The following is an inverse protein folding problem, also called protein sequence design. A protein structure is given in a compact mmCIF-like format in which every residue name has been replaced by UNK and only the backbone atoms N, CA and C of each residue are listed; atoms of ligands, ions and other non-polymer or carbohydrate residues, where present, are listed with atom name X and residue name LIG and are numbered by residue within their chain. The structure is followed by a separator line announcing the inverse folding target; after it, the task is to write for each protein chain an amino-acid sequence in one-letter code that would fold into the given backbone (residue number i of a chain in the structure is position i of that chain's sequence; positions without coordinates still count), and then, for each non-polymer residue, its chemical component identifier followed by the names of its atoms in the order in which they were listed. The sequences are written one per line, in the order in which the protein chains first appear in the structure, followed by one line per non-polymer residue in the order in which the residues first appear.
data_IF_173719617518
#
_entry.id   IF_173719617518
#
_cell.length_a   1.000
_cell.length_b   1.000
_cell.length_c   1.000
_cell.angle_alpha   90.00
_cell.angle_beta   90.00
_cell.angle_gamma   90.00
#
_symmetry.space_group_name_H-M   'P 1'
#
loop_
_entity.id
_entity.type
_entity.pdbx_description
1 polymer ?
#
# COMPACT_ATOMS: atom_id res chain seq x y z
N UNK A 1 22.28 -42.72 -0.48
CA UNK A 1 21.54 -42.33 1.30
C UNK A 1 20.39 -40.76 0.10
N UNK A 2 18.69 -41.18 0.39
CA UNK A 2 18.44 -40.17 -0.26
C UNK A 2 17.62 -39.72 0.85
N UNK A 3 17.92 -38.22 1.44
CA UNK A 3 16.93 -37.87 1.91
C UNK A 3 15.38 -37.34 1.67
N UNK A 4 14.60 -37.18 1.50
CA UNK A 4 12.92 -37.10 1.44
C UNK A 4 12.91 -36.24 2.57
N UNK A 5 12.85 -34.44 1.59
CA UNK A 5 12.34 -33.70 2.68
C UNK A 5 11.28 -33.21 2.43
N UNK A 6 9.83 -33.90 3.03
CA UNK A 6 8.98 -33.99 3.25
C UNK A 6 8.33 -32.38 3.09
N UNK A 7 8.27 -31.78 2.45
CA UNK A 7 7.59 -29.98 2.12
C UNK A 7 6.54 -30.21 2.31
N UNK A 8 6.30 -29.45 3.62
CA UNK A 8 4.67 -29.77 4.34
C UNK A 8 4.05 -28.30 3.67
N UNK A 9 3.24 -28.74 2.53
CA UNK A 9 2.37 -27.88 1.72
C UNK A 9 1.77 -26.80 2.78
N UNK A 10 2.10 -25.98 3.27
CA UNK A 10 1.09 -24.91 3.86
C UNK A 10 0.03 -24.49 3.23
N UNK A 11 -1.22 -25.02 3.48
CA UNK A 11 -2.68 -24.78 3.00
C UNK A 11 -2.66 -23.22 2.79
N UNK A 12 -2.75 -22.68 1.34
CA UNK A 12 -2.86 -21.45 1.71
C UNK A 12 -4.41 -20.83 1.93
N UNK A 13 -4.86 -20.35 3.05
CA UNK A 13 -6.31 -20.01 3.07
C UNK A 13 -6.42 -18.85 2.38
N UNK A 14 -7.36 -18.39 1.23
CA UNK A 14 -7.40 -17.28 0.61
C UNK A 14 -7.87 -16.24 1.83
N UNK A 15 -8.69 -16.03 2.66
CA UNK A 15 -9.70 -15.44 3.59
C UNK A 15 -8.22 -14.88 4.34
N UNK A 16 -7.04 -15.37 4.68
CA UNK A 16 -6.22 -14.72 5.57
C UNK A 16 -5.09 -13.62 4.91
N UNK A 17 -5.28 -13.76 3.43
CA UNK A 17 -5.16 -12.13 2.37
C UNK A 17 -6.38 -11.19 2.80
N UNK A 18 -7.10 -12.06 2.72
CA UNK A 18 -8.48 -10.82 2.48
C UNK A 18 -8.35 -9.81 4.21
N UNK A 19 -7.70 -10.89 5.11
CA UNK A 19 -7.30 -10.43 6.50
C UNK A 19 -6.75 -9.23 6.61
N UNK A 20 -5.31 -9.87 5.92
CA UNK A 20 -4.04 -9.01 5.66
C UNK A 20 -4.48 -7.91 5.04
N UNK A 21 -5.23 -7.82 3.81
CA UNK A 21 -5.51 -6.87 3.18
C UNK A 21 -6.33 -5.68 3.64
N UNK A 22 -7.48 -6.08 4.42
CA UNK A 22 -8.70 -5.29 5.43
C UNK A 22 -7.78 -4.85 6.81
N UNK A 23 -6.69 -5.39 7.33
CA UNK A 23 -5.93 -4.80 8.68
C UNK A 23 -5.17 -3.56 7.77
N UNK A 24 -4.68 -3.67 6.41
CA UNK A 24 -4.16 -3.11 5.93
C UNK A 24 -4.86 -1.57 5.64
N UNK A 25 -6.19 -1.57 5.54
CA UNK A 25 -7.18 -0.35 4.49
C UNK A 25 -8.16 -0.10 5.81
N UNK A 26 -8.39 -0.70 6.84
CA UNK A 26 -9.72 -0.07 7.80
C UNK A 26 -9.51 0.80 8.64
N UNK A 27 -8.67 0.67 9.85
CA UNK A 27 -7.89 1.27 10.76
C UNK A 27 -6.84 1.43 11.66
N UNK A 28 -6.07 2.10 11.41
CA UNK A 28 -5.32 2.83 12.50
C UNK A 28 -3.58 2.67 11.77
N UNK A 29 -3.24 2.00 10.88
CA UNK A 29 -1.66 1.96 10.60
C UNK A 29 -1.62 2.96 9.91
N UNK A 30 -1.10 4.22 9.73
CA UNK A 30 -1.37 5.52 8.63
C UNK A 30 -0.02 4.82 7.88
N UNK A 31 0.37 4.60 6.79
CA UNK A 31 1.45 4.81 5.90
C UNK A 31 1.40 6.25 5.35
N UNK A 32 2.32 6.91 6.45
CA UNK A 32 2.70 8.51 6.02
C UNK A 32 3.10 9.05 4.63
N UNK A 33 2.34 9.62 4.15
CA UNK A 33 3.50 10.15 2.75
C UNK A 33 4.18 11.18 2.95
N UNK A 34 4.78 11.39 2.51
CA UNK A 34 5.86 13.21 2.80
C UNK A 34 5.49 13.87 1.98
N UNK A 35 5.06 15.50 2.21
CA UNK A 35 5.09 16.55 1.64
C UNK A 35 5.28 17.62 1.67
N UNK A 36 6.68 17.82 0.76
CA UNK A 36 7.32 19.27 1.36
C UNK A 36 6.68 20.48 1.27
N UNK A 37 6.78 21.41 2.06
CA UNK A 37 6.20 22.53 2.05
C UNK A 37 5.98 24.19 1.65
N UNK A 38 5.24 23.27 -0.37
CA UNK A 38 5.40 24.29 -0.92
C UNK A 38 3.86 24.09 -1.69
N UNK A 39 2.16 24.53 -1.22
CA UNK A 39 1.32 24.43 -1.79
C UNK A 39 0.16 23.20 -1.89
N UNK A 40 -0.93 23.42 -2.19
CA UNK A 40 -1.80 22.27 -2.06
C UNK A 40 -1.46 21.29 -3.65
N UNK A 41 -0.67 21.92 -4.65
CA UNK A 41 -0.16 21.24 -5.84
C UNK A 41 0.64 19.95 -5.38
N UNK A 42 1.84 20.26 -4.82
CA UNK A 42 2.73 18.99 -4.23
C UNK A 42 1.82 17.98 -3.34
N UNK A 43 0.80 18.80 -2.31
CA UNK A 43 0.42 17.09 -2.32
C UNK A 43 -0.73 16.44 -3.25
N UNK A 44 -1.02 16.81 -3.96
CA UNK A 44 -1.63 16.07 -5.33
C UNK A 44 -0.43 15.68 -5.79
N UNK A 45 0.50 16.22 -6.31
CA UNK A 45 1.96 15.59 -7.01
C UNK A 45 2.50 14.30 -6.57
N UNK A 46 2.03 14.19 -5.14
CA UNK A 46 2.84 13.21 -4.03
C UNK A 46 1.53 12.08 -3.97
N UNK A 47 0.53 12.42 -3.92
CA UNK A 47 -0.49 11.28 -4.15
C UNK A 47 -0.66 10.76 -5.28
N UNK A 48 -0.58 11.41 -6.31
CA UNK A 48 -0.35 10.74 -8.07
C UNK A 48 0.80 10.07 -8.06
N UNK A 49 1.81 10.52 -7.80
CA UNK A 49 3.36 9.41 -7.70
C UNK A 49 2.37 8.05 -6.61
N UNK A 50 2.69 8.14 -5.66
CA UNK A 50 1.96 7.11 -5.16
C UNK A 50 0.97 6.54 -5.21
N UNK A 51 -0.58 7.19 -6.23
CA UNK A 51 -1.19 5.93 -6.51
C UNK A 51 -0.45 5.40 -8.11
N UNK A 52 0.11 5.52 -8.85
CA UNK A 52 1.21 5.64 -10.02
C UNK A 52 2.07 4.49 -9.61
N UNK A 53 3.00 4.57 -8.53
CA UNK A 53 3.53 3.23 -7.84
C UNK A 53 3.20 2.26 -7.52
N UNK A 54 1.84 2.44 -7.14
CA UNK A 54 0.57 1.22 -6.72
C UNK A 54 -0.14 0.51 -8.12
N UNK A 55 -0.73 1.64 -8.78
CA UNK A 55 -1.03 1.13 -9.87
C UNK A 55 0.08 0.25 -11.36
N UNK A 56 1.32 0.92 -11.48
CA UNK A 56 2.02 0.27 -12.09
C UNK A 56 2.79 -0.55 -11.26
N UNK A 57 2.75 -1.18 -10.06
CA UNK A 57 4.06 -2.20 -9.64
C UNK A 57 5.28 -1.75 -9.09
N UNK A 58 5.44 -0.57 -9.52
CA UNK A 58 6.89 0.52 -9.13
C UNK A 58 7.11 0.03 -7.75
N UNK A 59 6.66 -0.66 -7.06
CA UNK A 59 7.53 -0.89 -5.79
C UNK A 59 8.74 -0.16 -5.35
N UNK A 60 9.36 -0.75 -6.11
CA UNK A 60 11.40 -0.12 -5.58
C UNK A 60 10.94 1.57 -4.98
N UNK A 61 9.81 2.51 -5.93
CA UNK A 61 10.02 4.13 -5.58
C UNK A 61 9.16 4.00 -4.59
N UNK A 62 8.45 3.30 -3.37
CA UNK A 62 8.02 3.44 -2.24
C UNK A 62 8.43 4.48 -1.80
N UNK A 63 10.04 4.62 -1.55
CA UNK A 63 10.86 5.13 -0.62
C UNK A 63 10.73 6.50 -0.90
N UNK A 64 9.95 7.15 -2.52
CA UNK A 64 10.24 8.41 -3.05
C UNK A 64 8.99 9.00 -2.32
N UNK A 65 7.82 8.59 -1.60
CA UNK A 65 6.75 9.15 -1.31
C UNK A 65 6.10 8.69 0.37
N UNK A 66 6.92 7.27 1.04
CA UNK A 66 6.74 6.95 2.34
C UNK A 66 7.81 7.87 3.21
N UNK A 67 7.11 8.31 4.04
CA UNK A 67 7.94 8.56 5.26
C UNK A 67 8.57 7.68 6.23
N UNK A 68 9.62 7.62 6.51
CA UNK A 68 10.52 6.52 6.98
C UNK A 68 10.16 6.23 8.31
N UNK A 69 9.46 7.17 9.28
CA UNK A 69 8.84 6.73 10.73
C UNK A 69 7.25 5.87 10.37
N UNK A 70 6.59 6.00 9.02
CA UNK A 70 5.62 5.29 8.77
C UNK A 70 5.64 3.66 8.69
N UNK A 71 7.27 3.36 8.74
CA UNK A 71 7.32 1.85 8.69
C UNK A 71 8.31 1.13 9.58
N UNK A 72 9.09 2.17 10.03
CA UNK A 72 9.95 1.71 11.24
C UNK A 72 9.83 1.95 12.70
N UNK A 73 8.23 2.96 13.22
CA UNK A 73 7.83 2.94 14.29
C UNK A 73 6.53 1.35 13.95
N UNK A 74 6.94 0.39 12.63
CA UNK A 74 6.07 -0.83 12.81
C UNK A 74 7.44 -1.91 13.32
N UNK A 75 8.54 -1.78 13.26
CA UNK A 75 9.51 -2.62 13.22
C UNK A 75 10.29 -3.13 11.89
N UNK A 76 9.20 -2.46 10.92
CA UNK A 76 9.69 -2.80 9.34
C UNK A 76 10.92 -1.97 8.85
N UNK A 77 11.57 -2.52 7.52
CA UNK A 77 12.88 -1.62 7.22
C UNK A 77 12.09 -0.78 5.89
N UNK A 78 12.18 -0.25 4.59
CA UNK A 78 11.85 0.03 3.88
C UNK A 78 11.70 -1.30 2.75
N UNK A 79 13.23 -1.92 2.93
CA UNK A 79 12.89 -2.77 2.17
C UNK A 79 12.20 -4.13 2.78
N UNK A 80 11.82 -4.24 3.75
CA UNK A 80 10.07 -5.40 3.91
C UNK A 80 9.21 -4.79 3.13
N UNK A 81 9.01 -3.49 3.46
CA UNK A 81 7.86 -3.22 2.54
C UNK A 81 7.55 -3.20 1.65
N UNK A 82 8.70 -3.18 0.53
CA UNK A 82 8.97 -3.14 -0.28
C UNK A 82 8.75 -4.87 -1.06
N UNK A 83 9.58 -5.72 -0.25
CA UNK A 83 9.00 -6.94 -0.23
C UNK A 83 7.86 -7.10 -0.28
N UNK A 84 7.35 -6.87 1.00
CA UNK A 84 5.61 -7.08 1.09
C UNK A 84 5.12 -6.70 0.28
N UNK A 85 4.80 -5.41 -0.21
CA UNK A 85 4.32 -5.50 -1.56
C UNK A 85 4.44 -6.53 -2.64
N UNK A 86 5.72 -6.61 -3.29
CA UNK A 86 6.02 -7.34 -4.48
C UNK A 86 5.15 -8.78 -4.45
N UNK A 87 5.72 -9.36 -3.23
CA UNK A 87 5.65 -10.76 -2.56
C UNK A 87 3.92 -11.19 -2.65
N UNK A 88 3.21 -10.29 -1.96
CA UNK A 88 1.70 -10.15 -1.81
C UNK A 88 1.35 -9.97 -3.26
N UNK A 89 1.23 -8.95 -3.98
CA UNK A 89 0.51 -8.79 -5.29
C UNK A 89 1.24 -9.56 -6.88
N UNK A 90 2.30 -10.17 -6.63
CA UNK A 90 2.44 -10.98 -7.30
C UNK A 90 2.16 -12.32 -6.80
N UNK A 91 2.21 -12.35 -5.96
CA UNK A 91 1.65 -13.72 -4.69
C UNK A 91 -0.05 -14.14 -5.70
N UNK A 92 -0.65 -13.27 -5.49
CA UNK A 92 -2.19 -13.23 -5.60
C UNK A 92 -2.08 -12.96 -7.65
N UNK A 93 -1.18 -12.54 -8.26
CA UNK A 93 -0.85 -12.41 -9.59
C UNK A 93 -2.53 -11.27 -9.94
N UNK A 94 -2.18 -10.28 -9.43
CA UNK A 94 -2.76 -9.00 -9.40
C UNK A 94 -2.97 -8.76 -10.44
N UNK A 95 -3.60 -8.07 -11.12
CA UNK A 95 -3.74 -7.12 -12.92
C UNK A 95 -4.31 -6.07 -13.00
N UNK A 96 -4.57 -4.94 -13.31
CA UNK A 96 -5.37 -4.02 -13.96
C UNK A 96 -5.80 -3.56 -12.84
N UNK A 97 -4.86 -2.94 -12.00
CA UNK A 97 -5.19 -2.24 -10.46
C UNK A 97 -5.56 -1.16 -10.77
N UNK A 98 -6.04 -0.57 -10.73
CA UNK A 98 -7.10 0.66 -10.44
C UNK A 98 -7.32 1.91 -9.51
N UNK A 99 -7.23 2.79 -9.20
CA UNK A 99 -7.38 3.92 -8.15
C UNK A 99 -8.35 4.77 -8.82
N UNK A 100 -10.00 4.79 -8.16
CA UNK A 100 -10.65 5.79 -8.19
C UNK A 100 -11.20 6.23 -7.14
N UNK A 101 -11.97 7.46 -6.85
CA UNK A 101 -12.58 8.38 -5.74
C UNK A 101 -11.47 8.54 -5.44
N UNK A 102 -10.32 9.22 -5.48
CA UNK A 102 -9.26 9.81 -5.14
C UNK A 102 -9.88 11.30 -4.50
N UNK A 103 -9.52 11.40 -2.98
CA UNK A 103 -9.73 12.40 -2.16
C UNK A 103 -8.85 12.95 -1.11
N UNK A 104 -8.38 14.08 -1.52
CA UNK A 104 -7.43 14.59 -0.41
C UNK A 104 -8.60 15.62 0.36
N UNK A 105 -8.11 14.98 1.91
CA UNK A 105 -9.20 16.42 2.92
C UNK A 105 -8.43 17.11 3.63
N UNK A 106 -8.28 17.96 4.00
CA UNK A 106 -7.37 19.01 4.99
C UNK A 106 -8.11 17.87 6.71
N UNK A 107 -6.69 18.19 7.23
CA UNK A 107 -7.49 17.34 8.57
C UNK A 107 -7.18 18.94 9.52
N UNK A 108 -5.91 19.28 9.48
CA UNK A 108 -4.71 20.62 10.41
C UNK A 108 -3.99 21.25 9.34
N UNK A 109 -3.78 21.91 10.11
CA UNK A 109 -2.16 22.89 9.20
C UNK A 109 -1.20 22.00 8.37
N UNK A 110 -0.83 20.83 9.19
CA UNK A 110 -0.03 20.18 8.59
C UNK A 110 -0.47 18.42 8.45
N UNK A 111 -1.58 18.05 8.47
CA UNK A 111 -2.09 16.76 8.14
C UNK A 111 -3.09 17.29 7.70
N UNK A 112 -2.87 16.11 5.93
CA UNK A 112 -3.96 15.73 5.12
C UNK A 112 -4.26 14.31 5.17
N UNK A 113 -5.59 14.07 4.83
CA UNK A 113 -6.06 12.61 4.79
C UNK A 113 -6.36 12.70 3.49
N UNK A 114 -5.54 11.10 2.82
CA UNK A 114 -5.64 10.56 1.35
C UNK A 114 -6.96 9.41 1.32
N UNK A 115 -8.46 9.72 0.47
CA UNK A 115 -9.21 8.26 0.86
C UNK A 115 -8.84 7.77 -0.28
N UNK A 116 -8.90 6.79 -0.87
CA UNK A 116 -9.16 6.21 -2.53
C UNK A 116 -9.62 5.08 -2.47
N UNK A 117 -10.41 4.87 -3.53
CA UNK A 117 -10.48 3.27 -4.03
C UNK A 117 -9.83 2.48 -4.94
N UNK A 118 -9.53 1.12 -4.23
CA UNK A 118 -8.44 0.35 -5.34
C UNK A 118 -9.59 -0.81 -6.00
N UNK A 119 -9.49 -1.12 -7.10
CA UNK A 119 -9.66 -2.43 -7.90
C UNK A 119 -8.78 -2.82 -8.66
N UNK A 120 -9.17 -4.21 -8.63
CA UNK A 120 -8.00 -5.09 -9.50
C UNK A 120 -8.21 -5.99 -9.95
N UNK A 121 -7.95 -7.54 -10.53
CA UNK A 121 -8.13 -8.11 -10.69
C UNK A 121 -7.26 -9.46 -10.27
N UNK A 122 -7.75 -10.83 -9.80
CA UNK A 122 -6.46 -11.51 -9.65
C UNK A 122 -7.45 -12.62 -10.38
N UNK A 123 -6.69 -14.04 -10.35
CA UNK A 123 -6.96 -15.39 -10.50
C UNK A 123 -8.21 -15.72 -10.16
N UNK A 124 -8.49 -15.22 -8.90
CA UNK A 124 -10.19 -15.68 -8.10
C UNK A 124 -11.25 -14.70 -8.94
N UNK A 125 -11.00 -14.12 -9.86
CA UNK A 125 -11.62 -12.91 -9.87
C UNK A 125 -11.63 -11.55 -10.06
N UNK A 126 -12.54 -10.60 -10.28
CA UNK A 126 -12.45 -8.88 -10.03
C UNK A 126 -12.91 -8.79 -8.85
N UNK A 127 -11.83 -7.84 -7.95
CA UNK A 127 -12.36 -6.91 -6.80
C UNK A 127 -12.61 -5.70 -7.01
N UNK A 128 -13.98 -5.11 -6.97
CA UNK A 128 -13.74 -4.06 -7.63
C UNK A 128 -13.93 -2.72 -6.30
N UNK A 129 -14.05 -2.51 -5.37
CA UNK A 129 -14.55 -1.81 -4.66
C UNK A 129 -13.76 -2.15 -3.33
N UNK A 130 -12.28 -1.82 -2.97
CA UNK A 130 -11.54 -1.80 -1.24
C UNK A 130 -11.39 -0.18 -1.31
N UNK A 131 -12.33 0.15 0.02
CA UNK A 131 -11.64 1.62 0.10
C UNK A 131 -10.44 1.42 1.13
N UNK A 132 -9.74 2.61 0.59
CA UNK A 132 -8.31 2.69 1.72
C UNK A 132 -8.58 4.22 2.05
N UNK A 133 -7.83 4.51 3.36
CA UNK A 133 -7.77 5.85 3.76
C UNK A 133 -5.98 5.75 4.34
N UNK A 134 -5.20 7.14 4.11
CA UNK A 134 -4.20 6.83 4.70
C UNK A 134 -3.76 8.58 5.45
N UNK A 135 -3.42 8.82 5.99
CA UNK A 135 -2.73 10.38 6.36
C UNK A 135 -1.33 10.36 5.24
N UNK A 136 -1.32 12.05 4.87
CA UNK A 136 -0.38 12.77 4.23
C UNK A 136 0.50 13.83 5.75
N UNK A 137 2.05 14.01 5.82
CA UNK A 137 2.00 14.57 6.60
C UNK A 137 2.72 15.75 6.07
N UNK A 138 3.14 16.97 6.55
CA UNK A 138 3.76 18.06 5.84
C UNK A 138 5.05 17.83 6.66
N UNK A 139 6.65 17.67 5.96
CA UNK A 139 7.54 17.72 6.64
C UNK A 139 8.42 18.71 6.31
N UNK A 140 8.82 19.35 7.07
CA UNK A 140 9.38 21.00 6.75
C UNK A 140 11.02 21.05 6.12
#
# INVERSE_FOLDING_TARGET
MNSRVKRKKKRFKPYLVLLIITIIGISGFSLFIVINRTNTSQSQKVVDHFIHIIEEKQYAKLGDVLDSESYSSLGYTLEDVINKYDRIFNGINIQNIHASSITVKKLSNDEQELSYRLSFTTTFGKITTINYHTKLLKTD
#
